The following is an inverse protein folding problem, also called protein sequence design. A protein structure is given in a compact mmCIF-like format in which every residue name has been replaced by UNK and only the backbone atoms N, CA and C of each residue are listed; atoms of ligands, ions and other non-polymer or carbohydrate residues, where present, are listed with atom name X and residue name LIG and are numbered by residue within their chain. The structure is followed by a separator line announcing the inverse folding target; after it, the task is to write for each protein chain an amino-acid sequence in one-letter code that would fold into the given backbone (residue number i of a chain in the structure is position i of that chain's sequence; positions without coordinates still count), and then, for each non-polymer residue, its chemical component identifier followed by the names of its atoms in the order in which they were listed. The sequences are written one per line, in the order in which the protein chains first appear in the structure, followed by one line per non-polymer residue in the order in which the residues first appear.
data_IF_002850308306
#
_entry.id   IF_002850308306
#
_cell.length_a   1.000
_cell.length_b   1.000
_cell.length_c   1.000
_cell.angle_alpha   90.00
_cell.angle_beta   90.00
_cell.angle_gamma   90.00
#
_symmetry.space_group_name_H-M   'P 1'
#
loop_
_entity.id
_entity.type
_entity.pdbx_description
1 polymer ?
#
# COMPACT_ATOMS: atom_id res chain seq x y z
N UNK A 1 -17.13 9.53 6.55
CA UNK A 1 -17.00 9.25 4.98
C UNK A 1 -15.67 8.09 5.40
N UNK A 2 -15.79 6.84 4.49
CA UNK A 2 -14.73 5.92 4.34
C UNK A 2 -12.91 6.53 3.76
N UNK A 3 -11.52 6.58 4.40
CA UNK A 3 -10.57 6.51 3.97
C UNK A 3 -10.41 6.04 2.25
N UNK A 4 -10.10 6.75 1.30
CA UNK A 4 -10.15 6.30 0.03
C UNK A 4 -8.17 5.69 -0.17
N UNK A 5 -7.89 4.89 -0.84
CA UNK A 5 -6.49 4.60 -1.42
C UNK A 5 -6.28 4.35 -2.58
N UNK A 6 -5.49 4.49 -2.92
CA UNK A 6 -5.28 4.03 -4.36
C UNK A 6 -3.37 3.75 -4.38
N UNK A 7 -3.17 2.33 -4.95
CA UNK A 7 -1.73 2.52 -5.51
C UNK A 7 -1.87 1.94 -6.73
N UNK A 8 -0.76 2.31 -7.20
CA UNK A 8 -0.64 2.84 -8.46
C UNK A 8 1.06 3.05 -9.21
N UNK A 9 1.10 2.71 -10.09
CA UNK A 9 2.65 2.16 -10.91
C UNK A 9 3.09 3.79 -11.43
N UNK A 10 4.18 4.36 -11.08
CA UNK A 10 4.58 5.49 -11.59
C UNK A 10 6.19 5.26 -11.71
N UNK A 11 6.90 6.55 -13.21
CA UNK A 11 8.10 6.33 -13.23
C UNK A 11 8.85 6.91 -12.74
N UNK A 12 8.34 8.07 -11.92
CA UNK A 12 9.14 8.78 -10.65
C UNK A 12 7.84 9.48 -9.77
N UNK A 13 9.14 10.30 -8.59
CA UNK A 13 8.41 10.59 -7.71
C UNK A 13 7.29 12.51 -8.39
N UNK A 14 7.81 12.70 -9.38
CA UNK A 14 7.24 13.88 -10.23
C UNK A 14 6.10 13.79 -10.55
N UNK A 15 5.63 12.47 -11.59
CA UNK A 15 4.26 11.68 -11.70
C UNK A 15 3.20 11.38 -10.36
N UNK A 16 4.34 11.13 -9.99
CA UNK A 16 3.24 10.27 -8.25
C UNK A 16 3.00 11.85 -7.62
N UNK A 17 3.63 12.54 -7.54
CA UNK A 17 2.88 14.07 -6.48
C UNK A 17 2.19 14.68 -8.02
N UNK A 18 1.84 14.49 -8.85
CA UNK A 18 0.62 14.94 -9.51
C UNK A 18 -0.62 14.19 -9.12
N UNK A 19 -0.40 13.11 -8.95
CA UNK A 19 -1.79 12.20 -8.42
C UNK A 19 -2.80 12.86 -7.40
N UNK A 20 -3.96 12.88 -7.62
CA UNK A 20 -5.36 13.31 -7.13
C UNK A 20 -6.37 12.65 -6.92
N UNK A 21 -6.81 12.45 -6.03
CA UNK A 21 -8.46 11.39 -6.07
C UNK A 21 -9.48 12.17 -6.99
N UNK A 22 -9.46 13.34 -7.95
CA UNK A 22 -9.98 13.81 -8.81
C UNK A 22 -9.79 13.13 -10.47
N UNK A 23 -8.89 12.37 -10.22
CA UNK A 23 -7.93 11.83 -11.31
C UNK A 23 -8.06 10.16 -11.96
N UNK A 24 -9.03 9.50 -11.18
CA UNK A 24 -8.74 8.20 -11.43
C UNK A 24 -8.40 7.37 -12.41
N UNK A 25 -8.57 8.15 -13.59
CA UNK A 25 -8.57 7.81 -14.97
C UNK A 25 -7.02 8.51 -15.54
N UNK A 26 -5.77 8.40 -15.34
CA UNK A 26 -5.09 8.68 -15.49
C UNK A 26 -3.71 7.85 -16.39
N UNK A 27 -4.23 6.46 -16.78
CA UNK A 27 -3.75 5.99 -17.47
C UNK A 27 -2.26 5.09 -17.12
N UNK A 28 -2.22 4.92 -15.64
CA UNK A 28 -0.86 4.55 -15.22
C UNK A 28 -1.88 3.00 -14.40
N UNK A 29 -1.27 1.99 -14.20
CA UNK A 29 -1.60 0.55 -13.60
C UNK A 29 -1.91 1.28 -11.91
N UNK A 30 -2.77 0.74 -11.67
CA UNK A 30 -3.59 1.23 -10.28
C UNK A 30 -4.78 -0.04 -9.76
N UNK A 31 -5.10 0.40 -8.30
CA UNK A 31 -6.10 -0.42 -7.54
C UNK A 31 -6.80 0.31 -6.77
N UNK A 32 -7.83 0.50 -6.58
CA UNK A 32 -8.54 1.63 -5.94
C UNK A 32 -9.12 0.64 -4.36
N UNK A 33 -8.98 0.96 -3.15
CA UNK A 33 -9.63 0.29 -2.19
C UNK A 33 -10.27 1.65 -0.76
N UNK A 34 -10.81 1.13 -0.01
CA UNK A 34 -11.37 2.42 1.27
C UNK A 34 -11.07 0.86 2.62
N UNK A 35 -11.40 2.15 3.52
CA UNK A 35 -11.38 1.71 4.90
C UNK A 35 -10.42 1.34 5.27
N UNK A 36 -9.37 1.51 5.34
CA UNK A 36 -8.18 1.52 5.87
C UNK A 36 -6.55 2.59 5.62
N UNK A 37 -5.83 2.47 6.48
CA UNK A 37 -4.71 3.71 6.46
C UNK A 37 -3.40 2.99 5.74
N UNK A 38 -3.32 3.10 4.74
CA UNK A 38 -2.36 2.59 3.91
C UNK A 38 -0.51 2.67 4.15
N UNK A 39 -0.19 3.90 4.91
CA UNK A 39 0.59 4.11 5.09
C UNK A 39 1.17 3.31 6.60
N UNK A 40 0.05 2.49 7.42
CA UNK A 40 0.53 1.99 8.27
C UNK A 40 -0.32 0.45 8.15
N UNK A 41 -0.53 0.09 6.85
CA UNK A 41 -0.53 -1.24 6.26
C UNK A 41 0.27 -1.55 6.01
N UNK A 42 1.06 -1.11 4.69
CA UNK A 42 2.66 -1.15 4.22
C UNK A 42 3.67 -1.87 5.57
N UNK A 43 3.65 -1.29 6.45
CA UNK A 43 4.58 -1.64 7.64
C UNK A 43 4.36 -2.83 8.25
N UNK A 44 3.25 -3.58 8.80
CA UNK A 44 3.02 -4.59 8.84
C UNK A 44 2.62 -5.11 8.16
N UNK A 45 2.45 -5.30 6.92
CA UNK A 45 2.79 -6.07 5.76
C UNK A 45 4.37 -6.20 5.84
N UNK A 46 5.24 -5.43 5.72
CA UNK A 46 6.77 -5.93 5.78
C UNK A 46 7.09 -6.14 7.01
N UNK A 47 6.75 -5.71 8.34
CA UNK A 47 6.97 -6.89 9.54
C UNK A 47 6.38 -8.20 9.34
N UNK A 48 4.99 -8.51 8.76
CA UNK A 48 4.61 -10.15 8.71
C UNK A 48 5.76 -11.02 8.03
N UNK A 49 6.29 -9.88 6.66
CA UNK A 49 7.07 -10.51 5.62
C UNK A 49 8.37 -10.87 6.53
N UNK A 50 9.05 -10.07 6.99
CA UNK A 50 10.15 -9.84 7.34
C UNK A 50 10.34 -11.25 8.97
N UNK A 51 9.44 -10.69 9.22
CA UNK A 51 9.54 -11.22 10.94
C UNK A 51 10.10 -10.33 11.72
N UNK A 52 10.30 -9.10 11.55
CA UNK A 52 10.87 -7.59 12.28
C UNK A 52 9.29 -7.05 12.85
N UNK A 53 10.08 -6.83 14.04
CA UNK A 53 9.10 -6.33 14.75
C UNK A 53 8.48 -4.97 14.27
N UNK A 54 6.96 -4.56 14.30
CA UNK A 54 6.61 -2.95 13.64
C UNK A 54 7.87 -1.95 14.12
N UNK A 55 7.80 -1.62 15.90
CA UNK A 55 8.61 -0.33 15.94
C UNK A 55 9.84 -0.40 15.36
N UNK A 56 10.73 -1.43 14.87
CA UNK A 56 11.71 -1.12 13.79
C UNK A 56 11.82 -0.79 12.41
N UNK A 57 10.36 -1.33 11.87
CA UNK A 57 10.28 -0.77 9.93
C UNK A 57 9.42 0.49 10.66
N UNK A 58 8.67 0.54 11.27
CA UNK A 58 8.66 1.85 11.62
C UNK A 58 9.63 3.16 11.97
N UNK A 59 10.45 3.28 12.66
CA UNK A 59 11.44 3.63 12.11
C UNK A 59 11.88 4.32 11.21
N UNK A 60 11.25 3.68 10.13
CA UNK A 60 11.39 3.86 8.23
C UNK A 60 10.16 4.21 7.42
N UNK A 61 9.64 5.06 8.24
CA UNK A 61 8.53 5.25 8.41
C UNK A 61 7.75 5.06 6.28
N UNK A 62 7.04 5.31 5.73
CA UNK A 62 7.18 5.12 4.14
C UNK A 62 7.42 6.72 3.71
N UNK A 63 8.32 6.47 2.71
CA UNK A 63 8.98 7.87 1.65
C UNK A 63 7.56 8.90 1.26
N UNK A 64 7.49 9.75 2.08
CA UNK A 64 5.71 10.65 1.39
C UNK A 64 6.87 11.24 0.00
N UNK A 65 6.10 11.36 -0.36
CA UNK A 65 6.28 12.11 -2.23
C UNK A 65 5.53 12.95 -1.38
N UNK A 66 3.94 13.27 -1.20
CA UNK A 66 3.32 14.67 -0.86
C UNK A 66 3.02 14.50 0.59
N UNK A 67 3.95 15.10 1.38
CA UNK A 67 3.22 15.24 2.91
C UNK A 67 1.93 15.21 2.99
N UNK A 68 0.92 14.58 4.37
CA UNK A 68 -0.18 14.55 4.84
C UNK A 68 -0.14 16.44 5.06
N UNK A 69 -1.11 17.07 4.40
CA UNK A 69 -1.34 18.32 5.01
C UNK A 69 -2.95 18.13 5.60
N UNK A 70 -3.31 19.17 6.12
CA UNK A 70 -4.58 19.93 6.72
C UNK A 70 -5.85 18.92 5.68
N UNK A 71 -5.49 18.97 4.61
CA UNK A 71 -6.72 18.30 3.93
C UNK A 71 -6.47 16.63 3.29
N UNK A 72 -5.87 16.40 4.53
CA UNK A 72 -6.24 14.72 4.73
C UNK A 72 -5.86 14.19 3.40
N UNK A 73 -4.91 14.31 2.40
CA UNK A 73 -4.60 13.82 1.73
C UNK A 73 -2.98 13.73 1.14
N UNK A 74 -2.11 12.46 0.76
CA UNK A 74 -0.76 12.13 1.13
C UNK A 74 -0.35 11.11 0.17
N UNK A 75 0.37 11.05 -0.43
CA UNK A 75 1.66 10.42 -1.48
C UNK A 75 2.74 9.98 -0.95
N UNK A 76 2.67 8.53 -0.73
CA UNK A 76 3.71 7.73 -0.64
C UNK A 76 4.42 6.73 -1.14
N UNK A 77 6.04 6.56 -1.48
CA UNK A 77 6.63 4.82 -2.35
C UNK A 77 6.41 3.81 -1.27
N UNK A 78 6.03 2.91 -1.96
CA UNK A 78 5.88 1.53 -1.05
C UNK A 78 7.53 1.15 -1.17
N UNK A 79 8.23 1.25 0.26
CA UNK A 79 10.14 0.81 -0.39
C UNK A 79 10.70 -0.26 -1.51
N UNK A 80 11.75 -0.21 -1.23
CA UNK A 80 12.26 -0.88 -2.65
C UNK A 80 11.98 -2.42 -1.99
N UNK A 81 11.89 -3.01 -0.49
CA UNK A 81 12.03 -4.18 0.01
C UNK A 81 11.02 -4.23 -0.08
N UNK A 82 9.92 -3.80 0.70
CA UNK A 82 8.59 -3.88 0.57
C UNK A 82 7.60 -4.68 -0.47
N UNK A 83 8.28 -3.99 -1.67
CA UNK A 83 7.68 -4.08 -3.30
C UNK A 83 8.35 -5.02 -4.09
N UNK A 84 9.74 -5.88 -3.70
CA UNK A 84 10.36 -6.79 -4.03
C UNK A 84 9.79 -7.92 -3.49
N UNK A 85 9.30 -7.83 -2.19
CA UNK A 85 8.52 -9.03 -1.45
C UNK A 85 7.46 -9.22 -1.76
N UNK A 86 6.97 -8.38 -2.02
CA UNK A 86 5.11 -8.37 -3.05
C UNK A 86 5.27 -8.96 -4.02
N UNK A 87 6.15 -8.75 -4.66
CA UNK A 87 6.18 -8.82 -6.45
C UNK A 87 6.75 -10.30 -6.32
N UNK A 88 7.60 -11.21 -5.39
CA UNK A 88 8.25 -12.03 -5.72
C UNK A 88 7.41 -13.21 -4.76
N UNK A 89 6.53 -12.75 -3.72
CA UNK A 89 5.48 -13.58 -3.06
C UNK A 89 4.54 -14.04 -4.06
N UNK A 90 4.59 -15.59 -4.25
CA UNK A 90 2.98 -16.04 -4.95
C UNK A 90 1.65 -16.31 -3.85
N UNK A 91 0.61 -16.75 -3.94
CA UNK A 91 -0.59 -16.56 -4.17
C UNK A 91 -0.72 -17.29 -2.07
N UNK A 92 -0.34 -18.52 -2.04
CA UNK A 92 0.01 -18.86 -0.90
C UNK A 92 0.56 -18.25 0.15
N UNK A 93 1.74 -17.42 0.00
CA UNK A 93 2.31 -16.31 0.73
C UNK A 93 1.40 -14.86 1.03
N UNK A 94 1.28 -14.73 0.24
CA UNK A 94 0.41 -13.34 0.03
C UNK A 94 -0.81 -13.66 1.44
N UNK A 95 -1.47 -14.91 1.03
CA UNK A 95 -2.52 -15.34 1.71
C UNK A 95 -2.06 -15.72 3.28
N UNK A 96 -1.37 -15.93 3.73
CA UNK A 96 -0.57 -15.98 4.90
C UNK A 96 0.04 -14.55 5.54
N UNK A 97 -0.09 -13.74 4.51
CA UNK A 97 0.93 -12.21 4.76
C UNK A 97 -0.87 -11.60 5.23
N UNK A 98 -1.96 -11.53 4.39
CA UNK A 98 -3.07 -11.18 4.52
C UNK A 98 -3.99 -12.00 5.51
N UNK A 99 -3.98 -12.88 6.19
CA UNK A 99 -4.77 -13.57 7.06
C UNK A 99 -3.96 -13.17 8.67
N UNK A 100 -2.34 -12.84 8.52
CA UNK A 100 -1.81 -12.26 9.88
C UNK A 100 -2.07 -10.66 9.76
N UNK A 101 -2.41 -9.78 8.40
CA UNK A 101 -2.75 -8.43 8.18
C UNK A 101 -4.30 -8.26 9.17
N UNK A 102 -5.09 -9.22 8.59
CA UNK A 102 -6.31 -9.11 8.88
C UNK A 102 -6.50 -9.25 10.52
N UNK A 103 -5.36 -10.37 11.27
CA UNK A 103 -5.78 -10.47 12.62
C UNK A 103 -4.59 -8.91 13.33
N UNK A 104 -4.15 -8.09 12.89
CA UNK A 104 -3.49 -6.77 13.51
C UNK A 104 -4.31 -6.00 13.30
N UNK A 105 -5.09 -5.97 12.27
CA UNK A 105 -6.14 -4.95 11.87
C UNK A 105 -7.49 -4.79 12.12
N UNK A 106 -7.72 -5.80 12.85
CA UNK A 106 -9.16 -6.38 13.13
C UNK A 106 -9.36 -6.12 15.18
N UNK A 107 -8.03 -5.35 15.28
CA UNK A 107 -7.92 -4.53 17.02
C UNK A 107 -8.48 -2.70 16.66
N UNK A 108 -8.93 -2.74 15.68
CA UNK A 108 -8.95 -1.48 15.12
C UNK A 108 -10.83 -0.85 14.91
N UNK A 109 -11.53 -0.17 14.91
CA UNK A 109 -12.81 0.11 14.45
C UNK A 109 -13.36 -0.11 13.11
N UNK A 110 -11.92 -0.01 12.51
CA UNK A 110 -12.43 -0.23 11.48
C UNK A 110 -11.64 -1.49 10.39
N UNK A 111 -12.15 -2.32 10.70
CA UNK A 111 -11.79 -3.91 10.48
C UNK A 111 -11.84 -4.22 8.83
N UNK A 112 -10.77 -4.26 8.05
CA UNK A 112 -10.32 -5.24 7.15
C UNK A 112 -10.52 -6.82 7.49
N UNK A 113 -11.34 -7.20 6.67
CA UNK A 113 -11.84 -8.51 6.93
C UNK A 113 -10.92 -9.73 6.22
N UNK A 114 -10.42 -10.63 6.49
CA UNK A 114 -9.40 -11.90 5.76
C UNK A 114 -9.92 -12.28 4.56
N UNK A 115 -10.94 -11.52 3.89
CA UNK A 115 -11.26 -12.15 2.65
C UNK A 115 -11.06 -10.64 2.13
N UNK A 116 -11.10 -9.24 2.31
CA UNK A 116 -10.68 -8.12 1.89
C UNK A 116 -9.36 -7.95 1.50
N UNK A 117 -8.44 -8.66 2.90
CA UNK A 117 -7.07 -8.45 3.50
C UNK A 117 -6.35 -9.60 1.80
N UNK A 118 -6.80 -10.54 1.71
CA UNK A 118 -6.55 -11.48 0.72
C UNK A 118 -6.72 -10.74 -1.09
N UNK A 119 -7.91 -10.06 -0.84
CA UNK A 119 -8.03 -9.60 -2.36
C UNK A 119 -6.57 -8.10 -2.70
N UNK A 120 -6.81 -7.20 -1.36
CA UNK A 120 -5.82 -6.13 -1.38
C UNK A 120 -4.45 -6.60 -1.30
N UNK A 121 -3.61 -7.85 -0.73
CA UNK A 121 -2.72 -7.95 -1.11
C UNK A 121 -2.11 -8.80 -2.49
N UNK A 122 -3.24 -9.54 -2.93
CA UNK A 122 -3.29 -10.30 -4.41
C UNK A 122 -3.14 -8.94 -5.44
N UNK A 123 -3.83 -8.31 -5.21
CA UNK A 123 -3.98 -7.10 -6.33
C UNK A 123 -2.93 -6.13 -5.87
N UNK A 124 -2.27 -5.51 -4.89
CA UNK A 124 -1.41 -5.07 -4.87
C UNK A 124 0.16 -5.94 -4.78
N UNK A 125 0.45 -7.18 -5.14
CA UNK A 125 1.40 -8.02 -4.88
C UNK A 125 1.15 -7.97 -6.73
N UNK A 126 0.15 -7.95 -7.52
CA UNK A 126 0.53 -7.49 -8.81
C UNK A 126 0.40 -6.55 -9.49
N UNK A 127 0.59 -5.76 -8.64
CA UNK A 127 0.67 -4.12 -8.95
C UNK A 127 2.34 -3.75 -8.87
N UNK A 128 2.91 -4.92 -8.08
CA UNK A 128 4.09 -4.82 -7.50
C UNK A 128 4.87 -5.36 -8.46
N UNK A 129 4.32 -6.75 -9.29
CA UNK A 129 5.40 -7.09 -10.09
C UNK A 129 5.21 -6.27 -11.29
N UNK A 130 4.33 -5.99 -11.91
CA UNK A 130 4.26 -5.23 -13.12
C UNK A 130 5.18 -3.21 -12.74
N UNK A 131 5.36 -2.99 -11.36
CA UNK A 131 6.19 -2.10 -11.55
C UNK A 131 7.67 -2.41 -11.32
N UNK A 132 7.99 -3.68 -10.69
CA UNK A 132 9.45 -4.57 -11.14
C UNK A 132 9.81 -4.76 -12.22
N UNK A 133 8.88 -5.40 -13.20
CA UNK A 133 9.17 -5.37 -14.70
C UNK A 133 9.36 -4.57 -15.30
N UNK A 134 8.56 -3.57 -15.46
CA UNK A 134 8.77 -1.96 -15.85
C UNK A 134 9.95 -1.48 -14.93
N UNK A 135 10.47 -1.59 -14.24
CA UNK A 135 11.52 -1.04 -13.95
C UNK A 135 10.92 0.98 -13.08
N UNK A 136 9.91 0.28 -12.73
CA UNK A 136 9.07 1.80 -11.67
C UNK A 136 9.33 1.70 -10.42
N UNK A 137 8.82 2.90 -9.77
CA UNK A 137 7.87 2.88 -8.69
C UNK A 137 6.62 2.63 -8.03
N UNK A 138 6.21 2.07 -7.41
CA UNK A 138 4.67 1.76 -6.69
C UNK A 138 4.79 2.71 -5.57
N UNK A 139 3.90 3.39 -5.68
CA UNK A 139 3.55 4.35 -4.87
C UNK A 139 1.96 4.54 -4.42
N UNK A 140 1.46 4.58 -3.67
CA UNK A 140 0.00 5.04 -2.94
C UNK A 140 -0.30 6.26 -2.44
N UNK A 141 -1.65 6.67 -2.62
CA UNK A 141 -2.34 7.75 -2.35
C UNK A 141 -3.37 7.44 -1.31
N UNK A 142 -3.87 8.68 -0.40
CA UNK A 142 -5.12 8.15 -0.04
C UNK A 142 -5.47 9.57 0.53
N UNK A 143 -6.98 9.24 0.80
CA UNK A 143 -7.82 10.62 1.47
C UNK A 143 -8.57 10.45 2.87
N UNK A 144 -8.06 10.59 4.15
CA UNK A 144 -8.39 10.51 5.11
C UNK A 144 -9.55 11.75 5.54
N UNK A 145 -11.07 12.03 5.00
CA UNK A 145 -11.76 12.90 5.50
C UNK A 145 -12.20 13.50 6.99
#
# INVERSE_FOLDING_TARGET
MAITVEFFVAPDDVTAAGMRPRYRDHGLPAVVFEGFFPDEAVLEWESLFTGEPLDRIAQGEPRMVVPIANDGFGVFEVGAGLRALLAGAGTLRLGGIAEGWAVLDSRADDEVSREEAVDILEAVGALAREAVRAGRGLYCWYFAP
#
